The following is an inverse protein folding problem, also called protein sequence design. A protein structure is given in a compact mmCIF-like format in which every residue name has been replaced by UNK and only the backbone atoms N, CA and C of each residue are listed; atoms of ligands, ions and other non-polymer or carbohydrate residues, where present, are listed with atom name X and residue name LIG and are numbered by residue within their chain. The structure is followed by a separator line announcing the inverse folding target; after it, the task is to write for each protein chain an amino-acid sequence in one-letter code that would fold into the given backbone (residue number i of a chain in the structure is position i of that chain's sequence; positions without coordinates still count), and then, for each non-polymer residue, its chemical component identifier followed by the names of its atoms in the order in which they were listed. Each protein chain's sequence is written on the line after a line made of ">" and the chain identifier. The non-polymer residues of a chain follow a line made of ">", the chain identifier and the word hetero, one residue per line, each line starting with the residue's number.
data_IF_549711786573
#
_entry.id   IF_549711786573
#
_cell.length_a   1.000
_cell.length_b   1.000
_cell.length_c   1.000
_cell.angle_alpha   90.00
_cell.angle_beta   90.00
_cell.angle_gamma   90.00
#
_symmetry.space_group_name_H-M   'P 1'
#
loop_
_entity.id
_entity.type
_entity.pdbx_description
1 polymer ?
#
# COMPACT_ATOMS: atom_id res chain seq x y z
N UNK A 1 14.52 -18.57 -14.64
CA UNK A 1 13.55 -17.40 -13.35
C UNK A 1 12.11 -17.44 -13.32
N UNK A 2 11.12 -17.64 -12.62
CA UNK A 2 9.74 -18.00 -12.67
C UNK A 2 9.33 -16.94 -13.54
N UNK A 3 8.28 -16.82 -14.23
CA UNK A 3 7.74 -15.61 -14.74
C UNK A 3 6.75 -14.59 -14.44
N UNK A 4 6.86 -14.75 -12.47
CA UNK A 4 6.43 -14.07 -11.80
C UNK A 4 7.55 -13.16 -11.52
N UNK A 5 8.83 -13.35 -11.46
CA UNK A 5 9.97 -12.49 -11.19
C UNK A 5 10.03 -11.29 -12.58
N UNK A 6 10.27 -12.17 -13.49
CA UNK A 6 10.07 -11.21 -14.58
C UNK A 6 9.05 -10.07 -15.13
N UNK A 7 7.72 -10.34 -14.43
CA UNK A 7 6.66 -9.47 -14.49
C UNK A 7 6.78 -8.50 -13.23
N UNK A 8 7.20 -8.88 -12.19
CA UNK A 8 7.35 -7.96 -11.28
C UNK A 8 8.65 -6.96 -11.34
N UNK A 9 9.83 -7.32 -12.21
CA UNK A 9 10.73 -6.42 -12.62
C UNK A 9 10.59 -5.78 -13.74
N UNK A 10 9.26 -5.99 -14.79
CA UNK A 10 9.03 -5.28 -15.55
C UNK A 10 7.91 -4.42 -15.30
N UNK A 11 7.28 -4.43 -14.42
CA UNK A 11 6.57 -3.43 -13.87
C UNK A 11 7.08 -2.18 -13.17
N UNK A 12 8.50 -2.84 -12.03
CA UNK A 12 8.87 -1.77 -11.50
C UNK A 12 10.21 -0.97 -12.63
N UNK A 13 10.35 -1.63 -13.63
CA UNK A 13 11.10 -0.73 -15.06
C UNK A 13 9.61 0.21 -15.34
N UNK A 14 9.17 -0.21 -15.60
CA UNK A 14 8.25 0.63 -16.21
C UNK A 14 7.68 1.55 -15.35
N UNK A 15 7.60 1.85 -14.10
CA UNK A 15 7.46 2.95 -13.01
C UNK A 15 8.20 3.82 -12.75
N UNK A 16 9.43 2.83 -12.71
CA UNK A 16 10.85 4.46 -12.74
C UNK A 16 11.13 4.76 -14.08
N UNK A 17 10.55 4.26 -15.43
CA UNK A 17 10.97 4.72 -16.62
C UNK A 17 9.81 6.13 -16.42
N UNK A 18 8.60 6.27 -16.18
CA UNK A 18 7.60 7.19 -15.78
C UNK A 18 8.22 8.56 -14.91
N UNK A 19 8.75 7.91 -13.91
CA UNK A 19 9.63 8.94 -13.08
C UNK A 19 10.49 9.52 -13.44
N UNK A 20 11.20 8.63 -14.08
CA UNK A 20 12.40 9.61 -14.94
C UNK A 20 12.09 10.35 -16.18
N UNK A 21 11.16 9.78 -16.89
CA UNK A 21 10.21 10.79 -18.01
C UNK A 21 10.08 12.01 -17.35
N UNK A 22 8.88 11.81 -16.13
CA UNK A 22 8.48 13.04 -15.61
C UNK A 22 9.82 13.90 -15.11
N UNK A 23 10.66 13.66 -14.29
CA UNK A 23 11.87 14.22 -13.85
C UNK A 23 12.89 15.00 -15.35
N UNK A 24 12.87 14.35 -16.30
CA UNK A 24 13.27 15.26 -17.37
C UNK A 24 12.33 16.04 -17.91
N UNK A 25 10.87 15.90 -17.81
CA UNK A 25 9.67 16.78 -18.63
C UNK A 25 10.17 18.30 -17.95
N UNK A 26 9.85 17.88 -16.51
CA UNK A 26 10.53 18.86 -15.20
C UNK A 26 11.42 19.78 -15.30
N UNK A 27 12.50 19.20 -15.89
CA UNK A 27 14.34 19.87 -15.54
C UNK A 27 14.21 20.78 -17.06
N UNK A 28 13.65 19.89 -18.25
CA UNK A 28 13.58 20.92 -19.93
C UNK A 28 12.35 22.03 -19.16
N UNK A 29 11.24 21.77 -18.59
CA UNK A 29 10.16 22.80 -18.20
C UNK A 29 10.96 24.22 -17.69
N UNK A 30 11.35 23.64 -16.95
CA UNK A 30 12.10 24.94 -15.60
C UNK A 30 13.31 25.27 -16.76
N UNK A 31 14.56 24.82 -17.47
CA UNK A 31 15.25 25.01 -18.34
C UNK A 31 14.46 26.10 -18.95
N UNK A 32 13.37 25.82 -20.12
CA UNK A 32 12.67 26.55 -20.61
C UNK A 32 12.19 27.62 -20.33
N UNK A 33 11.90 27.80 -18.94
CA UNK A 33 11.30 28.83 -18.42
C UNK A 33 12.24 29.90 -17.77
N UNK A 34 13.33 29.42 -17.58
CA UNK A 34 14.81 30.17 -17.38
C UNK A 34 14.95 31.31 -18.84
N UNK A 35 15.08 30.68 -19.99
CA UNK A 35 15.68 30.98 -20.70
C UNK A 35 15.26 31.51 -22.02
N UNK A 36 14.31 31.12 -22.28
CA UNK A 36 13.03 31.26 -23.59
C UNK A 36 12.08 31.91 -23.37
N UNK A 37 11.27 31.93 -22.58
CA UNK A 37 10.01 32.61 -21.74
C UNK A 37 10.02 34.26 -21.46
N UNK A 38 10.86 34.37 -21.62
CA UNK A 38 11.08 36.30 -21.34
C UNK A 38 10.04 36.54 -22.34
N UNK A 39 8.90 37.65 -21.52
CA UNK A 39 8.38 38.64 -22.57
C UNK A 39 8.84 39.99 -22.19
N UNK A 40 9.32 40.92 -23.16
CA UNK A 40 9.59 42.10 -23.28
C UNK A 40 9.49 43.04 -23.97
N UNK A 41 9.15 44.07 -23.49
CA UNK A 41 8.08 45.25 -24.41
C UNK A 41 8.95 46.21 -24.12
N UNK A 42 9.43 46.78 -25.45
CA UNK A 42 10.58 47.85 -25.56
C UNK A 42 9.67 49.11 -25.97
N UNK A 43 9.75 50.42 -25.47
CA UNK A 43 9.42 51.32 -26.12
C UNK A 43 10.22 52.25 -26.21
N UNK A 44 11.16 52.41 -27.55
CA UNK A 44 12.03 53.35 -28.08
C UNK A 44 11.67 54.95 -28.06
N UNK A 45 12.01 55.53 -27.61
CA UNK A 45 11.68 57.07 -27.89
C UNK A 45 12.11 57.85 -29.17
N UNK A 46 13.04 57.29 -29.95
CA UNK A 46 13.32 58.06 -31.33
C UNK A 46 11.94 57.55 -32.29
N UNK A 47 11.69 56.07 -32.06
CA UNK A 47 11.04 55.45 -33.10
C UNK A 47 9.35 55.51 -32.73
N UNK A 48 9.20 55.72 -31.07
CA UNK A 48 7.59 55.60 -30.89
C UNK A 48 7.22 56.62 -30.69
N UNK A 49 5.99 56.50 -31.94
CA UNK A 49 5.33 57.80 -32.57
C UNK A 49 4.16 58.44 -31.36
N UNK A 50 3.34 57.81 -30.31
CA UNK A 50 2.70 58.51 -29.65
C UNK A 50 3.32 59.53 -28.43
N UNK A 51 4.47 59.61 -28.44
CA UNK A 51 4.65 60.69 -27.43
C UNK A 51 4.69 62.17 -27.78
N UNK A 52 4.77 62.98 -26.15
CA UNK A 52 3.92 64.28 -26.06
C UNK A 52 4.58 65.30 -25.40
N UNK A 53 5.74 66.57 -25.29
CA UNK A 53 5.61 66.64 -24.41
C UNK A 53 4.46 67.59 -23.45
N UNK A 54 5.09 67.76 -22.24
CA UNK A 54 3.71 68.38 -21.17
C UNK A 54 4.88 68.96 -20.19
N UNK A 55 4.01 70.39 -19.88
CA UNK A 55 4.55 71.19 -18.90
C UNK A 55 3.24 71.91 -18.25
N UNK A 56 3.70 72.65 -17.34
CA UNK A 56 2.35 73.05 -16.29
C UNK A 56 1.65 74.10 -16.76
N UNK A 57 2.49 74.31 -17.90
CA UNK A 57 1.38 75.96 -18.54
C UNK A 57 0.14 75.39 -19.28
N UNK A 58 0.24 73.85 -19.42
CA UNK A 58 -1.31 73.06 -19.62
C UNK A 58 -2.44 73.24 -18.35
N UNK A 59 -1.69 73.90 -17.06
CA UNK A 59 -2.50 73.77 -15.56
C UNK A 59 -1.99 75.43 -15.20
N UNK A 60 -1.88 75.72 -15.98
CA UNK A 60 -1.61 77.86 -15.46
C UNK A 60 -0.81 78.17 -15.31
N UNK A 61 0.37 77.35 -15.21
CA UNK A 61 1.73 77.54 -15.12
C UNK A 61 2.67 78.28 -16.28
N UNK A 62 4.36 78.56 -16.32
CA UNK A 62 4.99 79.05 -16.73
C UNK A 62 5.91 78.46 -17.66
N UNK A 63 6.12 77.27 -16.90
CA UNK A 63 7.25 76.25 -17.40
C UNK A 63 7.55 76.55 -19.20
N UNK A 64 8.50 76.14 -19.26
CA UNK A 64 8.24 75.83 -20.93
C UNK A 64 9.20 74.66 -21.45
N UNK A 65 8.80 73.52 -22.36
CA UNK A 65 9.60 72.35 -22.70
C UNK A 65 9.69 72.44 -24.34
N UNK A 66 11.00 71.71 -24.45
CA UNK A 66 11.13 71.44 -25.86
C UNK A 66 11.52 70.00 -25.96
N UNK A 67 10.94 69.33 -26.96
CA UNK A 67 11.49 67.79 -27.28
C UNK A 67 12.03 67.79 -28.80
N UNK A 68 13.12 67.33 -28.71
CA UNK A 68 13.43 67.10 -30.08
C UNK A 68 13.88 65.26 -30.34
N UNK A 69 13.48 64.55 -31.28
CA UNK A 69 13.59 63.51 -31.62
C UNK A 69 14.99 63.45 -32.29
N UNK A 70 15.82 62.17 -32.07
CA UNK A 70 16.39 61.34 -33.19
C UNK A 70 16.19 59.87 -33.10
N UNK A 71 16.95 58.94 -34.23
CA UNK A 71 16.46 58.15 -34.31
C UNK A 71 16.60 57.01 -33.20
N UNK A 72 17.57 57.06 -32.21
CA UNK A 72 17.31 56.62 -30.88
C UNK A 72 17.15 57.27 -29.41
N UNK A 73 16.23 58.24 -29.03
CA UNK A 73 16.26 58.83 -27.97
C UNK A 73 15.24 60.00 -28.64
N UNK A 74 14.71 60.38 -27.10
CA UNK A 74 13.96 62.10 -27.16
C UNK A 74 15.07 63.17 -26.38
N UNK A 75 15.40 63.99 -26.86
CA UNK A 75 16.37 65.22 -26.18
C UNK A 75 14.92 65.92 -25.77
N UNK A 76 14.99 66.68 -24.38
CA UNK A 76 14.24 66.95 -23.79
C UNK A 76 14.98 68.34 -23.16
N UNK A 77 14.26 69.09 -23.60
CA UNK A 77 15.16 70.95 -22.87
C UNK A 77 13.75 71.69 -22.34
N UNK A 78 14.30 72.53 -21.21
CA UNK A 78 13.25 73.05 -20.50
C UNK A 78 13.66 74.21 -20.03
N UNK A 79 12.98 74.84 -19.15
CA UNK A 79 13.11 76.01 -18.39
C UNK A 79 11.75 76.04 -17.34
N UNK A 80 12.10 75.05 -16.20
CA UNK A 80 11.20 75.56 -15.09
C UNK A 80 11.52 76.54 -14.32
N UNK A 81 9.68 77.07 -14.45
CA UNK A 81 9.51 78.55 -13.92
C UNK A 81 8.83 78.55 -12.51
N UNK A 82 9.25 79.21 -11.54
CA UNK A 82 7.96 79.80 -10.73
C UNK A 82 7.03 79.83 -11.34
N UNK A 83 5.51 80.40 -10.45
CA UNK A 83 4.40 80.89 -10.68
C UNK A 83 3.12 79.64 -10.67
N UNK A 84 3.28 78.24 -10.21
CA UNK A 84 2.72 77.13 -10.06
C UNK A 84 3.17 76.70 -9.11
N UNK A 85 2.07 76.13 -8.10
CA UNK A 85 2.15 75.37 -6.81
C UNK A 85 3.18 73.78 -6.96
N UNK A 86 3.57 73.97 -7.85
CA UNK A 86 4.15 72.61 -8.07
C UNK A 86 4.54 72.47 -9.42
N UNK A 87 5.83 73.26 -10.05
CA UNK A 87 5.93 73.39 -11.70
C UNK A 87 6.50 72.19 -12.39
N UNK A 88 6.35 71.44 -13.37
CA UNK A 88 6.73 70.36 -13.63
C UNK A 88 6.88 70.51 -15.22
N UNK A 89 7.68 69.44 -15.72
CA UNK A 89 7.61 69.41 -17.34
C UNK A 89 8.10 68.00 -17.59
N UNK A 90 7.77 67.57 -18.61
CA UNK A 90 7.52 66.52 -18.53
C UNK A 90 7.28 65.45 -20.37
N UNK A 91 6.77 64.22 -20.42
CA UNK A 91 6.75 63.73 -21.48
C UNK A 91 5.92 62.64 -21.58
N UNK A 92 4.97 62.58 -21.89
CA UNK A 92 3.73 61.88 -22.11
C UNK A 92 3.72 60.50 -23.28
N UNK A 93 3.85 59.45 -22.56
CA UNK A 93 3.99 58.42 -23.68
C UNK A 93 2.51 57.43 -23.53
N UNK A 94 2.03 57.64 -24.86
CA UNK A 94 0.09 56.92 -24.53
C UNK A 94 0.21 55.53 -25.13
N UNK A 95 -0.01 54.52 -24.20
CA UNK A 95 -0.63 53.00 -24.66
C UNK A 95 -1.81 52.92 -24.92
N UNK A 96 -1.78 52.31 -26.49
CA UNK A 96 -3.15 52.29 -26.47
C UNK A 96 -4.44 53.33 -27.13
N UNK A 97 -4.79 53.68 -26.63
CA UNK A 97 -6.14 55.03 -27.02
C UNK A 97 -5.45 56.30 -26.28
N UNK A 98 -4.50 55.89 -25.20
CA UNK A 98 -4.24 56.85 -24.29
C UNK A 98 -5.10 57.49 -23.26
N UNK A 99 -6.37 56.70 -23.10
CA UNK A 99 -7.70 57.23 -22.16
C UNK A 99 -7.97 55.76 -21.70
N UNK A 100 -8.55 54.93 -22.27
CA UNK A 100 -9.51 53.91 -21.60
C UNK A 100 -8.62 52.39 -22.01
N UNK A 101 -8.01 52.65 -23.07
CA UNK A 101 -7.45 51.13 -23.69
C UNK A 101 -5.83 51.35 -23.31
N UNK A 102 -5.06 50.69 -22.30
CA UNK A 102 -3.70 51.00 -22.25
C UNK A 102 -3.02 49.61 -22.42
N UNK A 103 -1.99 49.33 -21.76
CA UNK A 103 -1.56 47.62 -21.61
C UNK A 103 -1.12 47.49 -20.06
N UNK A 104 -1.46 46.01 -20.27
CA UNK A 104 -1.34 45.42 -18.88
C UNK A 104 0.20 45.29 -18.37
N UNK A 105 -0.04 46.20 -17.41
CA UNK A 105 2.26 45.58 -17.26
C UNK A 105 2.17 45.26 -15.78
N UNK A 106 0.68 44.77 -15.52
CA UNK A 106 1.40 43.87 -13.92
C UNK A 106 1.70 42.44 -14.02
N UNK A 107 1.75 42.01 -15.47
CA UNK A 107 2.71 40.96 -16.45
C UNK A 107 3.76 41.27 -16.02
N UNK A 108 4.94 41.92 -16.08
CA UNK A 108 6.33 42.41 -15.85
C UNK A 108 6.76 42.55 -14.56
N UNK A 109 8.07 41.65 -14.44
CA UNK A 109 9.08 41.87 -13.39
C UNK A 109 9.67 43.15 -12.98
N UNK A 110 10.41 43.55 -14.08
CA UNK A 110 10.81 44.70 -13.57
C UNK A 110 10.86 45.86 -15.21
N UNK A 111 10.94 47.04 -15.05
CA UNK A 111 11.12 47.84 -15.88
C UNK A 111 12.41 48.73 -15.98
N UNK A 112 12.77 49.18 -17.01
CA UNK A 112 14.31 49.34 -17.21
C UNK A 112 13.85 51.20 -18.18
N UNK A 113 14.88 52.36 -17.28
CA UNK A 113 14.78 53.75 -17.50
C UNK A 113 15.91 53.92 -18.19
N UNK A 114 16.09 54.18 -19.38
CA UNK A 114 16.93 54.88 -20.06
C UNK A 114 17.19 56.18 -19.86
N UNK A 115 17.35 56.64 -18.83
CA UNK A 115 17.47 58.28 -19.06
C UNK A 115 18.43 58.69 -18.29
N UNK A 116 19.41 60.02 -18.81
CA UNK A 116 20.61 60.56 -18.55
C UNK A 116 20.16 61.67 -18.40
N UNK A 117 20.22 62.33 -17.27
CA UNK A 117 20.55 64.17 -17.28
C UNK A 117 21.28 65.00 -17.60
N UNK A 118 20.77 66.08 -17.71
CA UNK A 118 21.83 67.17 -18.03
C UNK A 118 22.32 67.86 -16.60
N UNK A 119 21.38 68.10 -16.05
CA UNK A 119 21.76 68.70 -14.48
C UNK A 119 21.17 67.68 -13.80
N UNK A 120 21.43 68.26 -12.23
CA UNK A 120 20.79 67.80 -11.16
C UNK A 120 19.23 67.83 -10.83
N UNK A 121 18.64 66.85 -10.38
CA UNK A 121 17.38 66.52 -9.92
C UNK A 121 17.05 65.33 -10.28
N UNK A 122 15.65 65.05 -9.06
CA UNK A 122 14.70 63.95 -9.61
C UNK A 122 13.50 63.96 -10.63
N UNK A 123 13.96 62.37 -11.00
CA UNK A 123 12.84 62.39 -12.08
C UNK A 123 11.56 61.82 -10.93
N UNK A 124 10.19 61.77 -11.64
CA UNK A 124 9.51 61.11 -11.61
C UNK A 124 9.04 60.32 -12.84
N UNK A 125 8.88 59.04 -12.44
CA UNK A 125 7.98 57.55 -13.33
C UNK A 125 6.24 57.58 -12.88
N UNK A 126 5.76 58.44 -13.67
CA UNK A 126 4.24 57.38 -13.56
C UNK A 126 3.44 56.64 -14.68
N UNK A 127 3.28 55.88 -13.80
CA UNK A 127 2.24 54.62 -14.74
C UNK A 127 0.68 54.89 -14.42
N UNK A 128 0.12 55.36 -15.27
CA UNK A 128 -1.33 56.30 -15.17
C UNK A 128 -2.52 55.45 -15.52
N UNK A 129 -3.08 54.57 -14.38
CA UNK A 129 -4.03 53.55 -14.78
C UNK A 129 -5.38 54.15 -15.18
N UNK A 130 -6.47 53.20 -16.04
CA UNK A 130 -7.44 53.46 -15.99
C UNK A 130 -8.17 52.84 -14.56
N UNK A 131 -9.10 53.42 -14.21
CA UNK A 131 -10.39 52.55 -13.22
C UNK A 131 -11.46 52.88 -13.62
N UNK A 132 -12.64 52.53 -13.81
CA UNK A 132 -13.70 53.08 -14.80
C UNK A 132 -14.60 53.23 -13.79
N UNK A 133 -14.44 53.00 -12.28
CA UNK A 133 -15.14 54.10 -11.37
C UNK A 133 -14.47 55.25 -10.86
N UNK A 134 -13.40 55.78 -11.63
CA UNK A 134 -12.95 56.88 -10.76
C UNK A 134 -12.59 57.67 -12.18
N UNK A 135 -12.55 57.25 -13.39
CA UNK A 135 -12.11 58.09 -14.67
C UNK A 135 -13.43 59.16 -14.93
N UNK A 136 -13.28 60.27 -15.43
CA UNK A 136 -13.72 61.07 -15.82
C UNK A 136 -13.35 61.73 -17.63
N UNK A 137 -14.68 61.28 -18.02
CA UNK A 137 -14.29 61.30 -19.12
C UNK A 137 -13.32 63.08 -19.82
N UNK A 138 -12.32 62.59 -20.67
CA UNK A 138 -11.73 63.62 -21.09
C UNK A 138 -11.09 64.88 -19.88
N UNK A 139 -10.75 63.70 -18.73
CA UNK A 139 -9.90 64.41 -17.53
C UNK A 139 -8.89 63.49 -16.72
N UNK A 140 -7.55 63.71 -18.10
CA UNK A 140 -6.46 62.50 -17.56
C UNK A 140 -6.04 62.92 -16.10
N UNK A 141 -6.44 63.79 -15.91
CA UNK A 141 -6.29 63.58 -14.23
C UNK A 141 -6.90 62.56 -13.44
N UNK A 142 -7.98 61.95 -13.94
CA UNK A 142 -8.72 61.17 -12.98
C UNK A 142 -8.11 59.58 -13.30
N UNK A 143 -7.11 59.79 -14.09
CA UNK A 143 -6.49 58.41 -14.40
C UNK A 143 -5.61 58.18 -13.37
N UNK A 144 -5.57 56.77 -13.13
CA UNK A 144 -4.62 56.72 -11.03
C UNK A 144 -2.84 56.50 -11.07
N UNK A 145 -2.60 57.75 -10.77
CA UNK A 145 -1.20 58.19 -10.84
C UNK A 145 -0.18 56.68 -9.94
N UNK A 146 0.43 55.61 -10.43
CA UNK A 146 1.08 55.09 -9.66
C UNK A 146 2.42 55.79 -9.96
N UNK A 147 3.16 56.16 -9.40
CA UNK A 147 4.65 56.69 -9.64
C UNK A 147 5.75 56.15 -8.75
N UNK A 148 6.65 56.68 -9.41
CA UNK A 148 8.18 55.78 -8.38
C UNK A 148 9.10 57.50 -9.01
N UNK A 149 9.72 58.04 -7.71
CA UNK A 149 10.60 59.54 -7.95
C UNK A 149 12.10 58.29 -7.78
N UNK A 150 13.10 58.98 -8.57
CA UNK A 150 14.74 58.65 -8.60
C UNK A 150 14.91 60.05 -8.97
N UNK A 151 16.94 59.74 -8.40
CA UNK A 151 17.70 60.58 -9.17
C UNK A 151 18.40 59.88 -9.97
N UNK A 152 18.21 60.01 -11.20
CA UNK A 152 18.70 59.58 -12.34
C UNK A 152 20.77 60.05 -12.27
N UNK A 153 21.54 58.78 -12.50
CA UNK A 153 22.76 58.57 -12.50
C UNK A 153 23.02 59.31 -14.35
N UNK A 154 24.42 59.76 -13.52
CA UNK A 154 25.01 60.48 -14.96
C UNK A 154 25.69 59.34 -15.90
N UNK A 155 25.52 58.06 -15.38
CA UNK A 155 26.17 56.77 -15.89
C UNK A 155 25.18 56.29 -16.90
N UNK A 156 25.48 55.51 -17.90
CA UNK A 156 24.79 55.27 -18.98
C UNK A 156 24.08 53.61 -18.77
N UNK A 157 23.53 53.73 -17.32
CA UNK A 157 23.11 52.40 -17.19
C UNK A 157 21.50 52.76 -16.94
N UNK A 158 20.92 51.49 -17.19
CA UNK A 158 19.10 52.03 -16.91
C UNK A 158 18.87 52.08 -15.50
N UNK A 159 18.07 53.07 -15.15
CA UNK A 159 17.24 52.63 -13.46
C UNK A 159 16.28 51.47 -13.97
N UNK A 160 16.12 50.40 -12.73
CA UNK A 160 15.66 49.43 -12.69
C UNK A 160 14.38 49.47 -11.50
N UNK A 161 13.55 49.12 -11.87
CA UNK A 161 11.96 49.34 -10.79
C UNK A 161 11.36 48.14 -10.54
N UNK A 162 11.03 47.59 -9.70
CA UNK A 162 10.08 46.42 -9.62
C UNK A 162 8.28 47.08 -9.23
N UNK A 163 7.54 46.93 -9.43
CA UNK A 163 6.14 47.05 -9.62
C UNK A 163 6.16 47.64 -8.05
N UNK A 164 6.41 46.69 -7.51
CA UNK A 164 6.11 46.76 -5.35
C UNK A 164 7.03 48.21 -5.39
N UNK A 165 7.88 48.50 -6.33
CA UNK A 165 8.41 50.15 -5.68
C UNK A 165 7.69 50.99 -5.73
N UNK A 166 6.79 50.92 -6.79
CA UNK A 166 5.52 51.67 -7.18
C UNK A 166 4.39 51.54 -5.99
N UNK A 167 3.76 53.79 -5.84
CA UNK A 167 3.24 53.58 -4.85
C UNK A 167 1.98 54.66 -5.72
N UNK A 168 0.83 54.75 -5.05
CA UNK A 168 0.11 55.41 -5.30
C UNK A 168 0.16 57.17 -5.15
N UNK A 169 0.14 57.90 -5.97
CA UNK A 169 0.50 59.45 -5.59
C UNK A 169 -0.32 60.34 -4.76
N UNK A 170 -0.13 60.26 -3.24
CA UNK A 170 -0.37 61.05 -2.39
C UNK A 170 -1.38 62.14 -2.63
N UNK A 171 -0.71 63.01 -3.48
CA UNK A 171 -1.61 63.83 -3.84
C UNK A 171 -3.14 63.77 -4.24
N UNK A 172 -3.07 62.84 -5.67
CA UNK A 172 -4.08 61.93 -6.04
C UNK A 172 -5.05 61.47 -5.08
N UNK A 173 -4.74 60.61 -4.18
CA UNK A 173 -5.87 60.09 -3.81
C UNK A 173 -6.14 61.30 -2.61
N UNK A 174 -5.97 62.13 -1.85
CA UNK A 174 -6.49 63.36 -1.51
C UNK A 174 -7.26 64.10 -2.32
N UNK A 175 -6.92 64.43 -3.89
CA UNK A 175 -7.56 65.34 -4.31
C UNK A 175 -9.20 64.60 -4.80
N UNK A 176 -9.01 63.10 -4.80
CA UNK A 176 -10.33 61.95 -5.57
C UNK A 176 -10.95 61.43 -4.45
N UNK A 177 -10.56 61.80 -3.02
CA UNK A 177 -11.11 61.39 -1.78
C UNK A 177 -11.07 59.95 -1.42
N UNK A 178 -9.92 59.32 -2.11
CA UNK A 178 -10.33 57.83 -1.93
C UNK A 178 -9.79 57.44 -0.86
N UNK A 179 -10.14 56.07 -0.59
CA UNK A 179 -10.24 55.55 0.49
C UNK A 179 -8.66 54.77 0.64
N UNK A 180 -7.80 54.78 1.84
CA UNK A 180 -6.45 54.42 1.75
C UNK A 180 -6.28 52.76 1.36
N UNK A 181 -7.15 52.02 1.58
CA UNK A 181 -7.28 50.62 1.32
C UNK A 181 -7.59 50.30 -0.34
N UNK A 182 -8.17 51.47 -0.86
CA UNK A 182 -8.83 51.53 -2.89
C UNK A 182 -7.46 52.50 -3.39
N UNK A 183 -6.50 52.85 -2.66
CA UNK A 183 -5.05 53.44 -3.08
C UNK A 183 -4.05 52.49 -3.46
N UNK A 184 -4.11 51.23 -4.02
CA UNK A 184 -3.42 50.43 -4.17
C UNK A 184 -2.90 50.21 -5.64
N UNK A 185 -1.53 50.21 -6.10
CA UNK A 185 -1.16 49.90 -7.24
C UNK A 185 -1.52 48.96 -8.48
N UNK A 186 -2.20 49.71 -9.44
CA UNK A 186 -2.71 48.78 -10.26
C UNK A 186 -1.90 48.99 -11.48
N UNK A 187 -1.52 47.90 -12.33
CA UNK A 187 -0.74 48.21 -13.35
C UNK A 187 -0.99 47.27 -14.29
N UNK A 188 -2.49 46.83 -14.24
CA UNK A 188 -3.32 46.08 -15.44
C UNK A 188 -3.70 46.66 -16.28
N UNK A 189 -4.21 47.81 -16.39
CA UNK A 189 -4.40 48.75 -17.59
C UNK A 189 -3.77 49.97 -17.56
N UNK A 190 -2.62 49.95 -18.39
CA UNK A 190 -1.82 51.63 -18.36
C UNK A 190 -1.73 51.72 -19.49
N UNK A 191 -2.89 53.19 -19.55
CA UNK A 191 -2.94 54.01 -21.32
C UNK A 191 -2.62 55.08 -21.72
N UNK A 192 -1.31 55.51 -20.17
CA UNK A 192 -0.50 56.35 -20.35
C UNK A 192 0.46 56.10 -19.44
N UNK A 193 2.15 56.56 -19.67
CA UNK A 193 3.40 56.85 -18.28
C UNK A 193 3.55 58.18 -19.15
N UNK A 194 4.21 58.49 -18.10
CA UNK A 194 4.77 60.26 -17.86
C UNK A 194 5.77 59.76 -17.33
N UNK A 195 7.03 60.73 -17.70
CA UNK A 195 8.39 61.05 -17.28
C UNK A 195 8.46 62.35 -16.80
N UNK A 196 8.39 63.26 -15.69
CA UNK A 196 8.56 64.18 -15.14
C UNK A 196 9.52 64.86 -14.32
N UNK A 197 9.84 66.08 -14.26
CA UNK A 197 10.66 66.65 -13.25
C UNK A 197 10.56 66.10 -11.47
N UNK A 198 11.09 65.62 -10.67
CA UNK A 198 10.40 65.20 -9.89
C UNK A 198 10.88 66.65 -8.37
N UNK A 199 10.48 66.11 -7.24
CA UNK A 199 10.08 67.19 -6.01
C UNK A 199 11.56 67.93 -6.18
N UNK A 200 12.78 67.94 -6.34
CA UNK A 200 14.11 68.61 -6.30
C UNK A 200 14.67 68.79 -7.54
N UNK A 201 13.75 68.73 -8.55
CA UNK A 201 14.20 69.40 -9.77
C UNK A 201 14.16 71.11 -9.27
N UNK A 202 15.66 71.55 -10.21
CA UNK A 202 16.08 73.41 -9.75
C UNK A 202 15.55 73.62 -10.94
N UNK A 203 14.89 75.09 -10.64
CA UNK A 203 14.21 76.16 -10.94
C UNK A 203 15.22 76.11 -11.94
N UNK A 204 14.84 76.92 -13.30
CA UNK A 204 15.56 77.20 -14.59
C UNK A 204 16.01 75.86 -15.42
N UNK A 205 17.26 76.45 -16.29
CA UNK A 205 17.10 75.52 -17.16
C UNK A 205 17.58 74.03 -17.39
N UNK A 206 17.28 73.12 -17.66
CA UNK A 206 17.56 71.68 -18.03
C UNK A 206 17.45 70.81 -19.15
N UNK A 207 17.43 69.99 -18.71
CA UNK A 207 17.17 68.78 -19.83
C UNK A 207 17.24 67.16 -19.02
N UNK A 208 17.02 66.41 -20.23
CA UNK A 208 17.72 64.77 -20.20
C UNK A 208 17.39 64.26 -21.43
N UNK A 209 17.82 63.75 -21.67
CA UNK A 209 17.95 62.41 -23.08
C UNK A 209 17.41 60.94 -22.63
N UNK A 210 16.40 60.70 -23.09
CA UNK A 210 15.49 59.59 -22.87
C UNK A 210 15.76 58.44 -24.13
N UNK A 211 16.65 57.65 -23.66
CA UNK A 211 16.36 56.74 -25.08
C UNK A 211 14.79 55.47 -25.16
N UNK A 212 14.97 55.32 -24.03
CA UNK A 212 13.11 54.42 -23.76
C UNK A 212 12.86 53.47 -22.41
N UNK A 213 12.40 52.98 -22.35
CA UNK A 213 11.89 51.67 -21.24
C UNK A 213 11.68 50.66 -22.04
N UNK A 214 11.83 49.84 -21.14
CA UNK A 214 12.12 48.21 -21.30
C UNK A 214 11.16 47.52 -20.02
N UNK A 215 10.52 47.17 -20.77
CA UNK A 215 9.30 46.25 -19.37
C UNK A 215 9.75 44.90 -19.40
N UNK A 216 10.42 43.88 -18.60
CA UNK A 216 10.62 42.90 -18.53
C UNK A 216 10.01 41.44 -17.84
N UNK A 217 9.35 40.63 -18.13
CA UNK A 217 8.49 39.45 -17.29
C UNK A 217 9.20 38.53 -17.82
N UNK A 218 7.84 37.41 -17.55
CA UNK A 218 7.63 36.08 -17.86
C UNK A 218 6.55 35.71 -18.73
N UNK A 219 6.33 34.69 -19.81
CA UNK A 219 4.99 34.45 -20.83
C UNK A 219 4.30 34.37 -19.89
N UNK A 220 4.41 33.00 -19.01
CA UNK A 220 3.79 32.17 -18.00
C UNK A 220 4.08 32.45 -16.99
N UNK A 221 3.28 32.61 -15.99
CA UNK A 221 3.85 33.42 -14.24
C UNK A 221 4.33 31.89 -13.44
N UNK A 222 5.41 32.31 -12.66
CA UNK A 222 6.14 31.28 -12.15
C UNK A 222 5.26 30.24 -10.63
N UNK A 223 4.11 30.79 -11.22
CA UNK A 223 3.31 30.38 -9.90
C UNK A 223 2.14 29.15 -11.14
N UNK A 224 1.95 29.79 -12.20
CA UNK A 224 1.06 28.99 -13.44
C UNK A 224 1.70 27.60 -13.67
N UNK A 225 3.88 27.75 -13.78
CA UNK A 225 4.22 26.73 -14.49
C UNK A 225 4.30 26.12 -13.21
N UNK A 226 4.12 26.02 -12.00
CA UNK A 226 4.84 25.41 -10.88
C UNK A 226 3.79 24.53 -10.79
N UNK A 227 2.47 25.53 -10.43
CA UNK A 227 1.06 25.01 -10.65
C UNK A 227 0.92 23.73 -11.19
N UNK A 228 1.25 23.81 -12.49
CA UNK A 228 1.05 22.80 -13.31
C UNK A 228 2.12 21.87 -13.19
N UNK A 229 3.13 22.14 -13.21
CA UNK A 229 4.02 20.81 -12.49
C UNK A 229 3.96 20.02 -11.94
N UNK A 230 3.56 20.53 -10.66
CA UNK A 230 2.78 19.91 -9.34
C UNK A 230 1.40 18.86 -9.53
N UNK A 231 0.37 19.43 -10.52
CA UNK A 231 -0.52 18.66 -10.77
C UNK A 231 -0.29 17.40 -11.74
N UNK A 232 0.82 18.02 -12.83
CA UNK A 232 1.51 16.91 -13.36
C UNK A 232 1.99 15.75 -12.38
N UNK A 233 2.52 15.63 -11.62
CA UNK A 233 3.63 15.01 -10.83
C UNK A 233 1.86 14.37 -10.19
N UNK A 234 1.40 15.12 -9.79
CA UNK A 234 -0.04 13.95 -8.87
C UNK A 234 -0.58 13.26 -9.59
N UNK A 235 -0.84 13.69 -10.59
CA UNK A 235 -1.37 13.04 -11.92
C UNK A 235 -0.55 11.34 -11.94
N UNK A 236 0.58 12.00 -12.27
CA UNK A 236 1.28 10.71 -11.99
C UNK A 236 1.53 9.70 -11.41
N UNK A 237 1.60 10.10 -10.46
CA UNK A 237 1.68 9.53 -8.75
C UNK A 237 -0.01 8.65 -8.33
N UNK A 238 -1.15 9.39 -8.95
CA UNK A 238 -2.34 8.81 -9.11
C UNK A 238 -2.03 7.52 -9.84
N UNK A 239 -1.70 7.33 -11.20
CA UNK A 239 -1.80 6.77 -12.25
C UNK A 239 -0.78 5.66 -11.70
N UNK A 240 0.31 5.57 -11.00
CA UNK A 240 0.96 4.82 -10.82
C UNK A 240 0.62 3.64 -9.13
N UNK A 241 -0.06 4.74 -8.82
CA UNK A 241 -1.01 4.17 -7.40
C UNK A 241 -1.70 3.30 -8.04
N UNK A 242 -2.64 3.56 -8.91
CA UNK A 242 -3.94 3.04 -9.58
C UNK A 242 -3.07 1.31 -9.72
N UNK A 243 -1.82 1.73 -10.71
CA UNK A 243 -1.41 0.71 -11.38
C UNK A 243 -1.09 -0.21 -10.27
N UNK A 244 -0.71 0.17 -9.49
CA UNK A 244 -0.37 -0.87 -7.66
C UNK A 244 -1.01 -1.41 -7.37
N UNK A 245 -2.44 -1.23 -7.25
CA UNK A 245 -3.94 -1.22 -6.63
C UNK A 245 -4.12 -2.65 -7.32
N UNK A 246 -4.09 -2.89 -8.96
CA UNK A 246 -4.51 -3.70 -9.80
C UNK A 246 -3.68 -4.74 -9.59
N UNK A 247 -2.52 -4.62 -9.88
CA UNK A 247 -1.01 -5.32 -9.49
C UNK A 247 -1.66 -6.43 -8.40
N UNK A 248 -1.57 -5.50 -7.20
CA UNK A 248 -1.58 -6.48 -5.47
C UNK A 248 -3.10 -7.41 -5.64
N UNK A 249 -4.24 -6.06 -6.23
CA UNK A 249 -5.60 -7.06 -6.01
C UNK A 249 -5.62 -8.37 -7.18
N UNK A 250 -4.52 -7.84 -8.11
CA UNK A 250 -4.26 -9.72 -9.30
C UNK A 250 -3.55 -11.27 -8.50
N UNK A 251 -2.57 -10.26 -7.21
CA UNK A 251 -1.06 -11.14 -6.60
C UNK A 251 -1.88 -11.69 -5.21
N UNK A 252 -3.05 -10.94 -5.11
CA UNK A 252 -4.08 -11.54 -3.62
C UNK A 252 -4.97 -12.44 -4.42
N UNK A 253 -5.66 -13.07 -5.30
CA UNK A 253 -6.65 -13.49 -6.01
C UNK A 253 -5.90 -15.08 -6.92
N UNK A 254 -4.38 -14.96 -6.80
CA UNK A 254 -3.28 -15.75 -7.07
C UNK A 254 -3.11 -16.28 -6.04
N UNK A 255 -2.83 -15.72 -5.07
CA UNK A 255 -2.54 -16.53 -3.64
C UNK A 255 -3.16 -17.14 -3.03
N UNK A 256 -4.68 -16.68 -3.31
CA UNK A 256 -5.87 -17.09 -2.18
C UNK A 256 -6.15 -18.27 -3.26
N UNK A 257 -6.14 -18.33 -4.57
CA UNK A 257 -6.19 -19.95 -5.27
C UNK A 257 -5.39 -21.25 -4.93
N UNK A 258 -4.01 -20.54 -4.70
CA UNK A 258 -3.18 -21.41 -4.53
C UNK A 258 -3.35 -21.66 -3.04
N UNK A 259 -3.73 -21.33 -1.66
CA UNK A 259 -4.13 -21.48 -0.70
C UNK A 259 -5.35 -22.53 -0.74
N UNK A 260 -6.10 -22.31 -1.21
CA UNK A 260 -7.20 -22.97 -1.32
C UNK A 260 -7.27 -24.61 -2.05
N UNK A 261 -6.51 -24.78 -3.29
CA UNK A 261 -5.87 -25.69 -3.40
C UNK A 261 -4.96 -26.35 -2.90
N UNK A 262 -4.07 -25.77 -1.92
CA UNK A 262 -3.20 -26.78 -0.66
C UNK A 262 -4.31 -27.26 0.11
N UNK A 263 -4.58 -26.38 0.67
CA UNK A 263 -6.17 -27.19 1.67
C UNK A 263 -6.84 -28.34 0.86
N UNK A 264 -7.19 -28.50 0.02
CA UNK A 264 -7.86 -29.38 -0.50
C UNK A 264 -6.56 -30.32 -0.64
N UNK A 265 -5.34 -30.48 -0.92
CA UNK A 265 -4.43 -31.62 -1.23
C UNK A 265 -3.93 -32.06 0.16
N UNK A 266 -4.16 -31.00 1.39
CA UNK A 266 -3.85 -31.34 2.35
C UNK A 266 -5.28 -32.82 3.42
N UNK A 267 -6.17 -31.79 2.86
CA UNK A 267 -7.57 -32.73 3.41
C UNK A 267 -7.30 -34.23 2.69
N UNK A 268 -7.03 -34.11 1.54
CA UNK A 268 -7.13 -35.53 0.92
C UNK A 268 -5.98 -36.51 0.91
N UNK A 269 -4.75 -35.75 1.65
CA UNK A 269 -3.16 -36.15 2.13
C UNK A 269 -4.27 -37.12 3.57
N UNK A 270 -4.87 -36.26 4.33
CA UNK A 270 -5.16 -36.47 6.12
C UNK A 270 -6.12 -38.14 5.99
N UNK A 271 -7.15 -37.56 4.80
CA UNK A 271 -8.07 -38.97 4.56
C UNK A 271 -7.85 -40.04 4.02
N UNK A 272 -6.62 -40.48 3.32
CA UNK A 272 -5.66 -41.29 2.73
C UNK A 272 -4.50 -42.21 4.05
N UNK A 273 -4.09 -40.37 4.58
CA UNK A 273 -3.15 -41.69 5.89
C UNK A 273 -4.12 -42.31 6.82
N UNK A 274 -5.44 -41.21 7.39
CA UNK A 274 -6.58 -42.06 8.21
C UNK A 274 -6.76 -43.80 7.57
N UNK A 275 -7.30 -44.08 6.23
CA UNK A 275 -7.28 -45.01 5.70
C UNK A 275 -6.26 -46.25 5.83
N UNK A 276 -4.65 -45.32 5.45
CA UNK A 276 -4.07 -46.10 5.68
C UNK A 276 -3.84 -46.96 6.99
N UNK A 277 -3.64 -45.81 7.96
CA UNK A 277 -3.24 -46.27 9.26
C UNK A 277 -4.67 -47.53 10.02
N UNK A 278 -5.61 -47.23 9.42
CA UNK A 278 -7.06 -48.19 9.98
C UNK A 278 -6.91 -49.35 9.02
N UNK A 279 -6.37 -49.49 8.09
CA UNK A 279 -5.85 -50.57 7.12
C UNK A 279 -4.98 -51.58 7.63
N UNK A 280 -3.94 -50.91 8.11
CA UNK A 280 -2.65 -51.03 8.78
C UNK A 280 -2.87 -52.39 9.99
N UNK A 281 -3.86 -51.60 11.03
CA UNK A 281 -4.29 -51.85 12.31
C UNK A 281 -5.19 -52.99 12.49
N UNK A 282 -6.17 -52.97 11.68
CA UNK A 282 -7.04 -54.17 11.38
C UNK A 282 -6.52 -55.45 10.46
N UNK A 283 -7.45 -56.50 11.01
CA UNK A 283 -7.21 -58.04 10.07
C UNK A 283 -8.28 -57.78 9.08
N UNK A 284 -8.01 -58.24 7.74
CA UNK A 284 -8.26 -57.60 6.92
C UNK A 284 -9.48 -59.13 6.62
N UNK A 285 -9.53 -60.06 7.10
CA UNK A 285 -10.42 -61.30 6.92
C UNK A 285 -11.47 -61.64 8.45
N UNK A 286 -11.15 -60.90 9.34
CA UNK A 286 -12.03 -60.83 10.63
C UNK A 286 -12.42 -59.69 10.79
N UNK A 287 -11.84 -58.57 10.68
CA UNK A 287 -12.74 -56.96 11.11
C UNK A 287 -11.40 -56.66 12.28
N UNK A 288 -11.12 -57.57 13.25
CA UNK A 288 -10.63 -57.62 14.51
C UNK A 288 -9.39 -56.92 14.23
N UNK A 289 -8.71 -56.26 15.42
CA UNK A 289 -7.61 -55.54 15.58
C UNK A 289 -6.31 -56.60 14.76
N UNK A 290 -5.52 -56.54 14.25
CA UNK A 290 -4.73 -57.51 14.25
C UNK A 290 -3.04 -57.15 15.17
N UNK A 291 -2.29 -57.56 14.90
CA UNK A 291 -0.96 -57.65 16.12
C UNK A 291 -0.46 -56.44 16.18
N UNK A 292 -0.33 -55.34 15.08
CA UNK A 292 -0.04 -54.29 14.70
C UNK A 292 -0.82 -52.97 15.60
N UNK A 293 -2.39 -53.17 15.52
CA UNK A 293 -3.16 -52.28 16.41
C UNK A 293 -3.36 -52.91 17.79
N UNK A 294 -2.48 -54.08 18.23
CA UNK A 294 -2.86 -54.12 19.61
C UNK A 294 -1.94 -53.23 20.58
N UNK A 295 -0.43 -53.09 20.01
CA UNK A 295 0.18 -52.49 20.34
C UNK A 295 0.09 -51.54 20.85
N UNK A 296 -0.89 -50.36 20.36
CA UNK A 296 -1.24 -48.92 20.67
C UNK A 296 -2.46 -49.13 21.66
N UNK A 297 -3.22 -50.43 21.85
CA UNK A 297 -4.28 -50.58 22.96
C UNK A 297 -3.59 -51.37 24.33
N UNK A 298 -2.65 -52.25 24.13
CA UNK A 298 -1.77 -52.64 25.17
C UNK A 298 -0.84 -51.10 25.78
N UNK A 299 -0.21 -50.34 25.23
CA UNK A 299 0.20 -49.40 25.58
C UNK A 299 -0.82 -48.38 26.67
N UNK A 300 -1.81 -48.09 25.86
CA UNK A 300 -2.44 -47.27 26.54
C UNK A 300 -3.31 -47.73 28.24
N UNK A 301 -3.70 -49.47 27.68
CA UNK A 301 -4.03 -50.10 29.30
C UNK A 301 -2.73 -49.76 30.31
N UNK A 302 -1.51 -50.11 29.76
CA UNK A 302 -0.64 -50.08 30.96
C UNK A 302 -0.62 -49.23 31.21
N UNK A 303 -0.55 -47.93 30.68
CA UNK A 303 -0.73 -46.59 31.19
C UNK A 303 -1.97 -45.93 32.25
N UNK A 304 -3.23 -46.54 31.82
CA UNK A 304 -3.99 -46.47 32.68
C UNK A 304 -4.05 -47.05 34.18
N UNK A 305 -3.25 -48.46 33.73
CA UNK A 305 -3.19 -49.57 34.78
C UNK A 305 -2.34 -48.53 36.10
N UNK A 306 -0.98 -48.54 34.92
CA UNK A 306 -0.06 -47.45 36.27
C UNK A 306 -0.45 -45.96 36.94
N UNK A 307 -1.14 -45.51 36.46
CA UNK A 307 -2.11 -44.29 36.60
C UNK A 307 -3.19 -44.51 38.37
N UNK A 308 -3.87 -45.33 37.19
CA UNK A 308 -5.38 -45.55 38.25
C UNK A 308 -5.28 -46.70 39.31
N UNK A 309 -4.57 -48.07 39.22
CA UNK A 309 -4.57 -48.89 39.58
C UNK A 309 -5.60 -50.27 39.68
N UNK A 310 -6.62 -49.83 38.31
CA UNK A 310 -7.74 -50.93 37.65
C UNK A 310 -7.10 -51.83 36.91
N UNK A 311 -7.95 -53.16 37.32
CA UNK A 311 -7.18 -54.23 36.86
C UNK A 311 -7.48 -54.38 35.15
N UNK A 312 -6.35 -55.28 34.59
CA UNK A 312 -6.26 -55.14 33.44
C UNK A 312 -6.16 -56.75 32.91
N UNK A 313 -7.25 -57.39 32.16
CA UNK A 313 -6.69 -58.83 32.41
C UNK A 313 -6.52 -59.00 30.37
N UNK A 314 -5.99 -60.06 30.80
CA UNK A 314 -5.40 -61.13 29.01
C UNK A 314 -6.04 -61.98 28.75
N UNK A 315 -6.42 -62.54 28.15
CA UNK A 315 -7.18 -63.46 27.60
C UNK A 315 -6.69 -64.05 26.07
N UNK A 316 -5.76 -64.79 26.16
CA UNK A 316 -5.28 -65.12 24.48
C UNK A 316 -6.03 -66.85 24.91
N UNK A 317 -6.87 -67.08 23.32
CA UNK A 317 -7.26 -68.06 22.84
C UNK A 317 -7.37 -68.91 21.09
N UNK A 318 -6.73 -70.16 21.45
CA UNK A 318 -6.74 -70.78 20.02
C UNK A 318 -8.00 -71.57 19.83
N UNK A 319 -8.17 -71.95 18.54
CA UNK A 319 -8.99 -72.88 17.89
C UNK A 319 -8.61 -74.24 18.15
N UNK A 320 -9.26 -75.05 18.73
CA UNK A 320 -8.98 -76.34 18.79
C UNK A 320 -8.72 -77.06 17.67
N UNK A 321 -8.18 -78.03 17.12
CA UNK A 321 -7.56 -78.69 15.61
C UNK A 321 -7.73 -78.02 14.68
N UNK A 322 -7.59 -76.57 14.47
CA UNK A 322 -8.07 -75.59 13.64
C UNK A 322 -6.95 -76.32 11.85
N UNK A 323 -5.92 -76.79 12.57
CA UNK A 323 -5.32 -77.55 11.09
C UNK A 323 -6.11 -78.63 10.86
N UNK A 324 -6.63 -79.20 11.11
CA UNK A 324 -7.95 -80.72 10.96
C UNK A 324 -8.50 -80.18 9.91
N UNK A 325 -9.51 -78.92 10.42
CA UNK A 325 -10.54 -78.28 10.16
C UNK A 325 -10.02 -78.10 8.68
N UNK A 326 -8.98 -77.33 8.19
CA UNK A 326 -8.59 -76.67 7.28
C UNK A 326 -8.39 -78.25 6.41
N UNK A 327 -7.70 -78.96 6.87
CA UNK A 327 -6.84 -80.09 5.91
C UNK A 327 -8.10 -80.83 5.01
N UNK A 328 -9.34 -81.12 5.98
CA UNK A 328 -10.38 -81.65 5.80
C UNK A 328 -11.54 -80.99 5.15
N UNK A 329 -12.26 -79.96 5.18
CA UNK A 329 -12.68 -79.08 4.88
C UNK A 329 -12.33 -77.96 3.77
N UNK A 330 -10.96 -77.50 3.58
CA UNK A 330 -10.58 -76.53 3.03
C UNK A 330 -10.23 -74.53 3.80
N UNK A 331 -9.30 -74.43 3.33
CA UNK A 331 -9.12 -72.90 3.88
C UNK A 331 -10.31 -71.78 3.85
N UNK A 332 -11.30 -72.00 3.02
CA UNK A 332 -12.02 -71.40 2.82
C UNK A 332 -13.44 -71.52 3.71
N UNK A 333 -13.30 -72.60 4.16
CA UNK A 333 -14.29 -73.37 5.28
C UNK A 333 -13.78 -73.04 6.71
N UNK A 334 -12.07 -73.06 6.81
CA UNK A 334 -11.09 -72.59 7.84
C UNK A 334 -11.50 -70.41 8.03
N UNK A 335 -11.15 -69.79 6.62
CA UNK A 335 -11.96 -68.98 6.94
C UNK A 335 -13.23 -68.16 7.48
N UNK A 336 -13.99 -69.13 7.63
CA UNK A 336 -15.38 -68.79 7.94
C UNK A 336 -15.78 -68.85 9.16
N UNK A 337 -14.74 -70.33 9.51
CA UNK A 337 -14.75 -69.95 10.97
C UNK A 337 -14.54 -69.41 11.77
N UNK A 338 -12.94 -68.53 11.46
CA UNK A 338 -12.29 -67.70 12.22
C UNK A 338 -13.34 -66.11 11.85
N UNK A 339 -14.04 -65.70 10.84
CA UNK A 339 -14.77 -64.86 10.92
C UNK A 339 -16.29 -64.91 11.72
N UNK A 340 -16.92 -66.55 12.06
CA UNK A 340 -18.12 -66.60 13.03
C UNK A 340 -17.35 -66.84 13.85
N UNK A 341 -16.19 -66.99 14.64
CA UNK A 341 -15.75 -67.36 15.73
C UNK A 341 -15.54 -65.59 16.45
N UNK A 342 -15.18 -64.61 15.17
CA UNK A 342 -14.83 -63.46 15.62
C UNK A 342 -16.13 -62.16 15.62
N UNK A 343 -16.93 -63.27 14.91
CA UNK A 343 -18.42 -62.27 15.38
C UNK A 343 -19.20 -62.57 16.75
N UNK A 344 -18.85 -64.36 17.13
CA UNK A 344 -19.42 -64.38 18.21
C UNK A 344 -18.98 -63.74 19.31
N UNK A 345 -17.54 -63.66 19.49
CA UNK A 345 -16.56 -63.10 20.36
C UNK A 345 -16.96 -61.97 20.59
N UNK A 346 -17.58 -60.89 19.88
CA UNK A 346 -17.18 -59.61 19.34
C UNK A 346 -18.67 -59.48 20.00
N UNK A 347 -19.46 -59.85 19.88
CA UNK A 347 -21.20 -60.17 20.38
C UNK A 347 -20.95 -60.30 21.86
N UNK A 348 -20.23 -60.79 22.32
CA UNK A 348 -20.19 -61.59 23.80
C UNK A 348 -19.22 -60.46 24.99
N UNK A 349 -18.28 -59.73 24.43
CA UNK A 349 -17.46 -58.74 25.23
C UNK A 349 -18.08 -57.53 24.93
N UNK A 350 -17.24 -56.24 26.32
CA UNK A 350 -17.70 -55.43 26.49
C UNK A 350 -17.17 -54.32 25.06
N UNK A 351 -17.97 -53.11 24.98
CA UNK A 351 -16.95 -52.02 24.02
C UNK A 351 -16.35 -51.70 23.92
N UNK A 352 -15.74 -52.00 25.69
CA UNK A 352 -14.31 -51.13 26.18
C UNK A 352 -13.41 -52.40 25.96
N UNK A 353 -13.48 -53.59 25.73
CA UNK A 353 -12.65 -54.98 25.71
C UNK A 353 -11.95 -54.64 24.18
N UNK A 354 -10.61 -55.13 23.68
CA UNK A 354 -10.13 -55.14 22.57
C UNK A 354 -10.20 -56.80 21.84
N UNK A 355 -10.71 -56.98 21.07
CA UNK A 355 -10.64 -58.48 20.32
C UNK A 355 -9.30 -58.13 19.33
N UNK A 356 -8.19 -59.07 19.22
CA UNK A 356 -7.62 -58.85 18.50
C UNK A 356 -6.91 -60.36 17.77
N UNK A 357 -6.91 -60.46 16.53
CA UNK A 357 -6.13 -61.42 15.97
C UNK A 357 -4.84 -61.67 15.83
N UNK A 358 -4.28 -62.54 16.88
CA UNK A 358 -2.96 -62.81 17.37
C UNK A 358 -2.26 -63.14 15.99
N UNK A 359 -2.59 -64.55 15.87
CA UNK A 359 -1.76 -65.32 14.91
C UNK A 359 -2.79 -66.03 13.86
N UNK A 360 -2.38 -67.05 13.07
CA UNK A 360 -3.52 -67.91 12.18
C UNK A 360 -5.09 -68.22 12.63
N UNK A 361 -4.84 -68.50 14.01
CA UNK A 361 -5.67 -69.14 14.85
C UNK A 361 -5.91 -68.81 15.96
N UNK A 362 -5.06 -67.68 16.14
CA UNK A 362 -4.50 -67.33 17.80
C UNK A 362 -5.72 -65.75 17.69
N UNK A 363 -6.51 -65.68 18.90
CA UNK A 363 -7.01 -64.54 19.16
C UNK A 363 -6.45 -63.93 20.53
N UNK A 364 -6.83 -62.77 20.93
CA UNK A 364 -6.51 -62.18 22.32
C UNK A 364 -7.42 -61.59 22.95
N UNK A 365 -7.90 -61.24 23.80
CA UNK A 365 -9.12 -60.01 24.32
C UNK A 365 -8.35 -59.71 25.65
N UNK A 366 -8.12 -58.65 25.47
CA UNK A 366 -7.65 -57.41 26.61
C UNK A 366 -8.79 -56.82 27.03
N UNK A 367 -8.73 -57.18 28.01
CA UNK A 367 -10.04 -56.47 28.94
C UNK A 367 -10.11 -55.48 30.13
N UNK A 368 -10.39 -54.17 29.88
CA UNK A 368 -10.05 -53.30 30.68
C UNK A 368 -11.11 -53.28 31.96
N UNK A 369 -10.51 -52.74 33.32
CA UNK A 369 -10.80 -52.84 34.19
C UNK A 369 -11.40 -54.43 35.07
N UNK A 370 -11.14 -55.12 34.53
CA UNK A 370 -11.14 -56.53 34.68
C UNK A 370 -10.54 -57.07 35.55
N UNK A 371 -10.84 -57.91 36.53
CA UNK A 371 -9.97 -58.79 37.35
C UNK A 371 -9.76 -60.34 36.92
N UNK A 372 -8.66 -60.63 37.36
CA UNK A 372 -8.47 -62.11 37.06
C UNK A 372 -9.73 -62.92 37.11
N UNK A 373 -10.65 -62.72 38.09
CA UNK A 373 -11.92 -64.13 38.58
C UNK A 373 -12.78 -63.66 37.41
N UNK A 374 -13.11 -61.98 37.26
CA UNK A 374 -14.02 -61.49 36.28
C UNK A 374 -13.82 -62.23 34.68
N UNK A 375 -12.22 -62.12 34.44
CA UNK A 375 -11.69 -62.68 32.99
C UNK A 375 -11.62 -64.13 32.80
N UNK A 376 -11.68 -65.03 34.07
CA UNK A 376 -11.69 -66.02 33.86
C UNK A 376 -12.93 -66.83 33.52
N UNK A 377 -14.00 -66.15 34.49
CA UNK A 377 -15.47 -66.27 34.12
C UNK A 377 -16.05 -65.89 32.57
N UNK A 378 -15.47 -64.51 32.53
CA UNK A 378 -15.75 -64.43 30.60
C UNK A 378 -15.06 -65.65 30.24
N UNK A 379 -14.13 -65.56 30.13
CA UNK A 379 -13.36 -66.79 29.28
C UNK A 379 -13.94 -68.02 29.00
N UNK A 380 -14.28 -68.63 30.03
CA UNK A 380 -15.59 -69.93 30.51
C UNK A 380 -17.03 -69.81 29.76
N UNK A 381 -17.12 -68.54 30.09
CA UNK A 381 -18.23 -68.37 29.19
C UNK A 381 -18.47 -68.19 27.73
N UNK A 382 -17.17 -67.89 26.78
CA UNK A 382 -17.14 -67.83 26.06
C UNK A 382 -16.42 -68.95 25.04
N UNK A 383 -15.62 -70.00 26.18
CA UNK A 383 -15.59 -71.31 25.70
C UNK A 383 -17.07 -72.10 25.26
N UNK A 384 -17.70 -71.73 26.65
CA UNK A 384 -19.30 -72.58 26.83
C UNK A 384 -20.14 -72.32 25.37
N UNK A 385 -19.74 -70.97 24.95
CA UNK A 385 -20.81 -70.23 23.73
C UNK A 385 -20.03 -71.01 22.59
N UNK A 386 -18.52 -70.63 22.70
CA UNK A 386 -18.01 -71.03 21.71
C UNK A 386 -18.55 -72.70 20.71
N UNK A 387 -18.35 -74.11 21.64
CA UNK A 387 -18.76 -74.96 22.27
C UNK A 387 -20.49 -75.30 21.73
N UNK A 388 -21.03 -74.66 22.16
CA UNK A 388 -22.22 -74.66 21.90
C UNK A 388 -23.00 -73.91 20.56
N UNK A 389 -22.01 -73.45 20.13
CA UNK A 389 -22.31 -72.40 18.59
C UNK A 389 -21.99 -73.73 17.37
N UNK A 390 -22.75 -73.19 16.37
CA UNK A 390 -22.83 -74.00 14.80
C UNK A 390 -22.11 -72.64 14.19
N UNK A 391 -20.08 -72.64 14.43
CA UNK A 391 -19.59 -72.05 13.55
C UNK A 391 -19.49 -72.32 11.90
N UNK A 392 -19.74 -73.52 11.96
CA UNK A 392 -20.07 -74.16 10.60
C UNK A 392 -21.05 -75.16 10.77
N UNK A 393 -21.64 -75.95 9.78
CA UNK A 393 -22.27 -76.78 10.09
C UNK A 393 -21.53 -78.22 9.87
N UNK A 394 -20.58 -78.63 9.42
CA UNK A 394 -20.19 -79.51 9.41
C UNK A 394 -19.41 -80.17 10.16
N UNK A 395 -18.93 -79.52 11.35
CA UNK A 395 -18.31 -79.70 12.91
C UNK A 395 -18.40 -78.64 14.00
N UNK A 396 -18.14 -79.71 15.07
CA UNK A 396 -17.83 -78.72 16.19
C UNK A 396 -16.84 -78.01 16.39
N UNK A 397 -16.80 -76.80 16.97
CA UNK A 397 -15.35 -76.37 17.14
C UNK A 397 -15.21 -75.51 18.67
N UNK A 398 -14.34 -75.76 19.26
CA UNK A 398 -13.92 -76.03 20.64
C UNK A 398 -12.74 -74.86 20.33
N UNK A 399 -12.16 -73.99 21.74
CA UNK A 399 -11.26 -73.54 22.02
C UNK A 399 -10.70 -73.16 23.58
N UNK A 400 -9.25 -73.32 23.44
CA UNK A 400 -8.67 -73.65 24.60
C UNK A 400 -8.36 -71.78 25.22
N UNK A 401 -8.27 -71.67 26.06
CA UNK A 401 -7.98 -70.03 26.44
C UNK A 401 -6.97 -70.02 27.80
N UNK A 402 -5.86 -69.72 27.87
CA UNK A 402 -4.60 -69.00 28.54
C UNK A 402 -5.31 -67.81 29.15
N UNK A 403 -5.71 -67.45 30.78
CA UNK A 403 -5.90 -66.14 31.30
C UNK A 403 -5.14 -65.63 32.32
N UNK A 404 -4.70 -64.43 32.05
CA UNK A 404 -3.50 -63.87 33.44
C UNK A 404 -3.96 -62.48 33.62
N UNK A 405 -3.94 -61.47 34.47
CA UNK A 405 -3.98 -60.34 35.16
C UNK A 405 -2.74 -60.02 34.65
N UNK A 406 -2.49 -58.11 33.94
CA UNK A 406 -1.21 -57.41 34.08
C UNK A 406 -1.18 -56.91 35.34
N UNK A 407 0.37 -57.33 35.64
CA UNK A 407 0.56 -56.25 37.06
C UNK A 407 1.55 -55.16 36.56
N UNK A 408 1.06 -54.17 37.72
CA UNK A 408 2.15 -52.52 37.57
C UNK A 408 3.32 -52.86 37.64
N UNK A 409 3.84 -52.26 35.85
CA UNK A 409 5.49 -52.17 35.92
C UNK A 409 6.02 -53.62 35.88
N UNK A 410 5.12 -54.76 35.18
CA UNK A 410 5.27 -55.94 34.20
C UNK A 410 5.85 -55.43 32.66
N UNK A 411 6.75 -56.26 32.04
CA UNK A 411 7.41 -56.21 31.05
C UNK A 411 5.90 -57.00 30.09
N UNK A 412 5.70 -56.28 28.57
CA UNK A 412 4.45 -56.49 27.74
C UNK A 412 4.67 -58.26 27.43
N UNK A 413 6.35 -58.37 27.44
CA UNK A 413 6.46 -59.81 26.59
C UNK A 413 6.42 -60.78 28.03
N UNK A 414 6.79 -60.70 29.50
CA UNK A 414 6.39 -61.32 30.27
C UNK A 414 5.40 -61.69 30.50
N UNK A 415 4.34 -60.76 30.30
CA UNK A 415 2.57 -60.90 30.49
C UNK A 415 2.22 -61.62 29.46
N UNK A 416 2.66 -61.53 28.65
CA UNK A 416 1.68 -62.46 26.89
C UNK A 416 2.77 -63.64 27.19
N UNK A 417 3.84 -63.74 27.46
CA UNK A 417 4.50 -65.18 27.48
C UNK A 417 3.82 -66.38 28.96
N UNK A 418 3.30 -65.04 29.72
CA UNK A 418 2.22 -65.89 31.12
C UNK A 418 0.87 -65.96 30.58
N UNK A 419 0.15 -65.60 29.82
CA UNK A 419 -0.97 -66.15 29.27
C UNK A 419 -0.78 -67.79 28.40
N UNK A 420 0.44 -67.09 27.06
CA UNK A 420 0.55 -67.93 26.59
C UNK A 420 0.91 -69.59 26.85
N UNK A 421 1.43 -69.25 28.15
CA UNK A 421 2.20 -70.83 28.86
C UNK A 421 0.60 -71.22 29.77
N UNK A 422 -0.17 -71.00 30.13
CA UNK A 422 -1.81 -71.01 30.02
C UNK A 422 -2.49 -71.70 29.32
N UNK A 423 -2.47 -71.17 28.06
CA UNK A 423 -2.64 -71.76 26.83
C UNK A 423 -2.73 -73.15 26.55
N UNK A 424 -0.96 -72.89 26.96
CA UNK A 424 -0.44 -74.35 26.03
C UNK A 424 -0.78 -75.19 27.38
N UNK A 425 -0.63 -74.68 28.79
CA UNK A 425 -1.27 -76.22 29.49
C UNK A 425 -2.55 -76.16 29.35
N UNK A 426 -3.36 -75.42 28.77
CA UNK A 426 -4.81 -75.79 28.51
C UNK A 426 -4.99 -76.96 27.00
N UNK A 427 -4.03 -76.97 26.30
CA UNK A 427 -3.70 -77.70 25.02
C UNK A 427 -3.26 -78.87 25.42
N UNK A 428 -2.35 -79.10 26.21
CA UNK A 428 -1.67 -80.71 26.85
C UNK A 428 -2.85 -81.18 28.02
N UNK A 429 -3.53 -80.29 28.39
CA UNK A 429 -4.74 -80.80 29.59
C UNK A 429 -5.92 -81.77 28.78
N UNK A 430 -6.11 -81.40 27.76
CA UNK A 430 -6.97 -82.54 26.72
C UNK A 430 -8.05 -81.12 26.21
N UNK A 431 -7.80 -79.96 26.10
CA UNK A 431 -8.08 -78.99 25.35
C UNK A 431 -9.36 -78.47 25.79
N UNK A 432 -10.22 -77.28 25.12
CA UNK A 432 -11.44 -77.11 24.95
C UNK A 432 -11.79 -76.45 26.72
N UNK A 433 -11.06 -75.83 27.17
CA UNK A 433 -10.58 -75.30 28.89
C UNK A 433 -10.22 -74.02 28.80
N UNK A 434 -9.68 -73.74 29.76
CA UNK A 434 -9.66 -72.30 30.56
C UNK A 434 -8.59 -72.87 31.35
N UNK A 435 -7.42 -72.26 31.36
CA UNK A 435 -6.53 -71.98 32.36
C UNK A 435 -6.07 -70.63 32.88
N UNK A 436 -6.09 -70.27 34.30
CA UNK A 436 -5.91 -69.24 34.58
C UNK A 436 -4.21 -69.09 35.10
N UNK A 437 -3.30 -68.33 34.64
CA UNK A 437 -1.78 -68.02 35.19
C UNK A 437 -2.17 -67.33 36.21
N UNK A 438 -2.15 -67.37 37.31
CA UNK A 438 -1.72 -66.16 38.79
C UNK A 438 -0.53 -65.98 39.06
N UNK A 439 0.15 -65.19 39.02
CA UNK A 439 1.18 -64.32 39.07
C UNK A 439 1.72 -65.18 40.97
N UNK A 440 2.45 -66.09 41.33
CA UNK A 440 2.55 -65.60 42.89
C UNK A 440 4.05 -65.24 42.89
N UNK A 441 3.90 -63.68 44.02
CA UNK A 441 4.90 -62.92 44.35
C UNK A 441 5.65 -64.23 45.21
N UNK A 442 7.03 -64.80 44.72
CA UNK A 442 7.76 -64.73 45.54
C UNK A 442 8.02 -64.23 46.73
N UNK A 443 7.80 -64.45 48.15
CA UNK A 443 8.20 -63.54 49.22
C UNK A 443 9.70 -63.74 49.38
#
# INVERSE_FOLDING_TARGET
>A
MSSTVMRKAYALFRMNFLIIVLLVVTAVAMFAYRHFLDDIMEINLGEYPYVVASADSVDGGTSAITMTRTDSSAIIEYELREGYAYPYVGIKIYLGDGKTMGRDLSKFDSVFVWLKPRNEGSVRLYMRGYDSALYRKNDETSLKFNEIEFTPTKEPYPAVFVPQEFRVAGWWVSQNEINVHKARVDLSNIPLIEIQTGTNAPLGYGGWEVKGLRFKGKKISQVDLVTTLVALWFVTFLIILIIRFFDYSRERAINRKKQEELKKNLRALEIEKSEYEKSSKEDPLTGCLNRAGFGGVLLREQEKLNRTGGPVSFMIFDIDHFKEVNDTYGHLVGDEVLVNLAKLVQGMIRNTDSLVRWGGEEFVILSDDTSIQNAAFLAEKLRKAIESATLITQQQVTCSFGVTEMIPGEDPKSFIARADKALYSSKENGRNRVTVATFRRNH
#
